data_IF_856511032146
#
_entry.id   IF_856511032146
#
_cell.length_a   1.000
_cell.length_b   1.000
_cell.length_c   1.000
_cell.angle_alpha   90.00
_cell.angle_beta   90.00
_cell.angle_gamma   90.00
#
_symmetry.space_group_name_H-M   'P 1'
#
loop_
_entity.id
_entity.type
_entity.pdbx_description
1 polymer ?
#
# COMPACT_ATOMS: atom_id res chain seq x y z
N UNK A 1 14.65 28.11 64.15
CA UNK A 1 15.33 27.31 63.25
C UNK A 1 13.71 27.08 62.35
N UNK A 2 13.49 27.70 61.27
CA UNK A 2 12.14 26.90 60.50
C UNK A 2 12.54 26.11 59.32
N UNK A 3 12.03 25.03 59.19
CA UNK A 3 12.41 23.71 58.26
C UNK A 3 11.18 24.29 57.14
N UNK A 4 11.53 24.71 55.88
CA UNK A 4 10.83 24.88 55.04
C UNK A 4 10.22 23.87 54.21
N UNK A 5 9.50 23.16 53.80
CA UNK A 5 8.51 22.15 53.23
C UNK A 5 8.68 22.58 51.70
N UNK A 6 9.60 21.89 51.21
CA UNK A 6 9.17 22.10 49.25
C UNK A 6 8.09 21.16 48.82
N UNK A 7 6.69 21.81 48.12
CA UNK A 7 6.12 21.57 47.86
C UNK A 7 6.63 20.92 46.81
N UNK A 8 6.40 19.92 46.18
CA UNK A 8 6.84 19.42 44.45
C UNK A 8 5.47 19.69 43.86
N UNK A 9 6.29 20.37 42.95
CA UNK A 9 5.46 20.28 41.77
C UNK A 9 4.28 19.77 40.70
N UNK A 10 3.27 19.89 40.53
CA UNK A 10 2.18 18.22 39.59
C UNK A 10 2.84 18.17 38.29
N UNK A 11 3.61 17.15 38.38
CA UNK A 11 3.77 16.63 36.63
C UNK A 11 2.94 16.66 35.79
N UNK A 12 2.75 17.24 35.20
CA UNK A 12 1.62 17.70 33.74
C UNK A 12 2.08 16.21 32.67
N UNK A 13 1.32 15.45 33.04
CA UNK A 13 0.72 14.07 32.24
C UNK A 13 0.66 14.99 30.48
N UNK A 14 1.74 15.32 29.40
CA UNK A 14 1.80 15.32 28.61
C UNK A 14 0.64 14.38 28.06
N UNK A 15 -0.94 14.84 27.49
CA UNK A 15 -1.88 14.25 26.81
C UNK A 15 -1.57 13.43 25.68
N UNK A 16 -1.28 11.87 26.08
CA UNK A 16 -1.74 10.76 25.15
C UNK A 16 -1.73 11.69 24.18
N UNK A 17 -1.41 11.62 22.98
CA UNK A 17 -2.45 11.17 21.42
C UNK A 17 -2.96 10.70 21.08
N UNK A 18 -4.08 10.64 20.63
CA UNK A 18 -5.15 8.93 20.82
C UNK A 18 -4.55 8.54 19.37
N UNK A 19 -4.24 7.34 19.38
CA UNK A 19 -3.18 7.33 18.65
C UNK A 19 -4.24 6.39 17.85
N UNK A 20 -4.87 7.46 16.77
CA UNK A 20 -6.05 7.04 15.91
C UNK A 20 -5.58 5.62 15.00
N UNK A 21 -6.38 4.40 15.17
CA UNK A 21 -6.43 3.27 14.78
C UNK A 21 -6.11 3.39 13.26
N UNK A 22 -4.60 3.76 12.55
CA UNK A 22 -4.49 3.70 11.30
C UNK A 22 -4.64 3.12 10.58
N UNK A 23 -5.21 2.39 9.31
CA UNK A 23 -5.10 0.87 8.63
C UNK A 23 -5.63 1.57 7.18
N UNK A 24 -4.72 1.91 6.71
CA UNK A 24 -4.44 2.09 5.11
C UNK A 24 -4.61 1.07 4.05
N UNK A 25 -5.16 1.46 3.40
CA UNK A 25 -5.02 0.15 1.90
C UNK A 25 -5.05 1.42 0.66
N UNK A 26 -3.82 0.95 -0.09
CA UNK A 26 -3.58 1.75 -1.57
C UNK A 26 -3.66 0.90 -2.66
N UNK A 27 -4.39 1.87 -3.46
CA UNK A 27 -4.52 1.14 -4.68
C UNK A 27 -3.98 1.81 -5.29
N UNK A 28 -3.90 0.95 -7.07
CA UNK A 28 -3.49 1.91 -8.17
C UNK A 28 -2.94 1.13 -9.43
N UNK A 29 -2.70 1.48 -10.55
CA UNK A 29 -1.33 0.73 -11.56
C UNK A 29 -0.53 0.40 -11.16
N UNK A 30 0.72 -0.36 -11.86
CA UNK A 30 1.98 -0.52 -11.44
C UNK A 30 2.49 1.19 -12.01
N UNK A 31 3.64 1.24 -11.00
CA UNK A 31 4.22 2.31 -11.34
C UNK A 31 3.35 3.87 -10.63
N UNK A 32 2.28 3.47 -10.12
CA UNK A 32 1.46 5.23 -9.76
C UNK A 32 2.35 5.39 -8.75
N UNK A 33 3.13 4.80 -7.89
CA UNK A 33 3.88 5.28 -6.42
C UNK A 33 3.54 4.81 -5.24
N UNK A 34 2.47 3.50 -5.12
CA UNK A 34 2.09 2.92 -4.34
C UNK A 34 3.01 2.31 -3.19
N UNK A 35 4.07 1.57 -3.50
CA UNK A 35 5.28 1.13 -2.64
C UNK A 35 6.17 2.63 -1.71
N UNK A 36 6.25 3.74 -2.55
CA UNK A 36 6.79 4.56 -2.13
C UNK A 36 6.35 5.42 -0.99
N UNK A 37 4.69 5.78 -1.88
CA UNK A 37 4.01 6.38 -0.71
C UNK A 37 3.45 5.39 0.42
N UNK A 38 3.80 4.05 0.95
CA UNK A 38 3.28 2.99 1.80
C UNK A 38 4.47 3.21 2.86
N UNK A 39 5.56 3.00 2.00
CA UNK A 39 6.82 3.26 2.84
C UNK A 39 6.80 4.43 3.60
N UNK A 40 6.51 6.02 3.20
CA UNK A 40 6.75 6.85 3.63
C UNK A 40 5.36 6.71 4.86
N UNK A 41 4.35 6.18 4.40
CA UNK A 41 3.58 6.32 5.57
C UNK A 41 3.89 5.43 6.55
N UNK A 42 4.22 4.46 6.25
CA UNK A 42 4.59 3.74 7.64
C UNK A 42 6.02 4.26 8.33
N UNK A 43 6.38 4.96 7.84
CA UNK A 43 7.46 5.70 8.50
C UNK A 43 7.25 6.64 9.44
N UNK A 44 6.13 7.16 8.64
CA UNK A 44 5.67 8.62 9.91
C UNK A 44 4.79 8.14 10.75
N UNK A 45 4.00 7.51 10.48
CA UNK A 45 3.13 6.95 11.68
C UNK A 45 3.15 5.58 12.20
N UNK A 46 4.74 4.98 11.95
CA UNK A 46 4.87 3.51 12.63
C UNK A 46 3.80 2.65 12.55
N UNK A 47 3.96 2.25 10.91
CA UNK A 47 2.31 1.15 10.90
C UNK A 47 3.28 -0.14 10.26
N UNK A 48 2.98 -1.30 10.53
CA UNK A 48 3.66 -2.04 9.36
C UNK A 48 3.10 -2.20 8.38
N UNK A 49 4.02 -2.64 7.38
CA UNK A 49 3.55 -2.77 5.94
C UNK A 49 3.53 -4.16 5.58
N UNK A 50 2.73 -4.19 4.56
CA UNK A 50 2.25 -5.39 3.69
C UNK A 50 2.43 -4.78 2.02
N UNK A 51 2.99 -5.70 1.00
CA UNK A 51 3.30 -4.87 -0.07
C UNK A 51 2.23 -6.54 -0.62
N UNK A 52 0.93 -6.70 -1.43
CA UNK A 52 0.21 -7.48 -2.18
C UNK A 52 1.58 -8.88 -3.01
N UNK A 53 2.13 -7.80 -3.59
CA UNK A 53 2.56 -8.24 -4.95
C UNK A 53 3.49 -9.74 -3.69
N UNK A 54 3.60 -9.61 -2.80
CA UNK A 54 4.51 -10.54 -1.78
C UNK A 54 4.37 -11.35 -1.49
N UNK A 55 2.80 -11.39 -0.99
CA UNK A 55 1.86 -12.93 -0.95
C UNK A 55 0.92 -13.31 -1.91
N UNK A 56 0.70 -12.56 -3.07
CA UNK A 56 -0.07 -12.96 -4.44
C UNK A 56 0.60 -13.76 -5.45
N UNK A 57 1.60 -13.47 -5.52
CA UNK A 57 2.85 -14.17 -6.63
C UNK A 57 3.54 -14.83 -5.62
N UNK A 58 4.34 -16.19 -6.64
CA UNK A 58 5.18 -17.11 -5.92
C UNK A 58 6.32 -16.59 -6.14
N UNK A 59 7.03 -16.85 -5.45
CA UNK A 59 8.44 -16.11 -5.68
C UNK A 59 9.67 -16.02 -6.37
N UNK A 60 10.36 -15.37 -7.06
CA UNK A 60 11.27 -15.64 -8.15
C UNK A 60 10.52 -15.97 -9.54
N UNK A 61 9.00 -15.98 -9.90
CA UNK A 61 8.23 -16.61 -11.14
C UNK A 61 8.02 -15.47 -11.40
N UNK A 62 8.04 -15.22 -12.44
CA UNK A 62 7.24 -13.35 -12.97
C UNK A 62 5.74 -14.05 -13.16
N UNK A 63 4.83 -13.25 -13.02
CA UNK A 63 3.42 -13.56 -13.12
C UNK A 63 2.75 -15.04 -12.76
N UNK A 64 3.30 -16.00 -11.61
CA UNK A 64 2.62 -17.15 -10.98
C UNK A 64 1.95 -16.90 -10.26
N UNK A 65 0.67 -16.67 -10.23
CA UNK A 65 -0.55 -16.77 -9.01
C UNK A 65 0.24 -17.72 -7.95
N UNK A 66 0.31 -17.14 -6.65
CA UNK A 66 0.22 -18.63 -5.50
C UNK A 66 -1.30 -18.83 -5.60
N UNK A 67 -1.86 -20.10 -4.41
CA UNK A 67 -3.48 -20.55 -4.54
C UNK A 67 -4.08 -19.16 -3.97
N UNK A 68 -5.17 -19.46 -4.35
CA UNK A 68 -6.02 -17.93 -3.67
C UNK A 68 -6.06 -18.01 -1.90
N UNK A 69 -6.19 -19.54 -1.25
CA UNK A 69 -6.54 -19.74 0.06
C UNK A 69 -5.27 -19.49 1.02
N UNK A 70 -3.84 -19.48 0.10
CA UNK A 70 -2.48 -19.42 0.90
C UNK A 70 -2.86 -17.66 0.98
N UNK A 71 -2.65 -17.01 -0.05
CA UNK A 71 -3.06 -15.06 -0.03
C UNK A 71 -3.47 -15.35 1.00
N UNK A 72 -5.28 -15.43 0.73
CA UNK A 72 -5.98 -15.09 2.16
C UNK A 72 -5.52 -15.53 3.61
N UNK A 73 -4.95 -16.85 3.79
CA UNK A 73 -4.48 -16.78 4.92
C UNK A 73 -3.03 -16.30 5.23
N UNK A 74 -2.11 -15.64 4.24
CA UNK A 74 -1.53 -14.33 4.60
C UNK A 74 -1.70 -13.33 5.31
N UNK A 75 -2.97 -12.83 4.47
CA UNK A 75 -3.43 -11.79 4.46
C UNK A 75 -4.32 -11.71 5.91
N UNK A 76 -5.01 -12.66 6.45
CA UNK A 76 -5.60 -12.61 7.45
C UNK A 76 -4.58 -12.78 8.78
N UNK A 77 -3.21 -13.28 8.44
CA UNK A 77 -2.69 -13.24 9.46
C UNK A 77 -1.71 -12.42 10.07
N UNK A 78 -1.55 -11.41 8.81
CA UNK A 78 -1.12 -9.80 8.83
C UNK A 78 -1.79 -9.26 9.60
N UNK A 79 -3.36 -8.80 8.88
CA UNK A 79 -4.51 -8.26 9.82
C UNK A 79 -4.57 -8.95 11.19
N UNK A 80 -4.79 -10.01 11.92
CA UNK A 80 -4.92 -10.25 13.29
C UNK A 80 -3.31 -10.29 14.05
N UNK A 81 -2.13 -10.02 13.65
CA UNK A 81 -1.13 -9.77 14.34
C UNK A 81 -0.94 -8.35 14.10
N UNK A 82 -1.34 -7.10 13.45
CA UNK A 82 -0.91 -5.59 12.98
C UNK A 82 -2.40 -5.00 13.63
N UNK A 83 -2.33 -4.06 15.02
CA UNK A 83 -3.39 -3.25 14.57
C UNK A 83 -3.61 -2.13 13.76
N UNK A 84 -2.21 -1.74 13.45
CA UNK A 84 -1.82 -0.52 12.84
C UNK A 84 -1.06 -1.15 11.27
N UNK A 85 -1.50 -0.69 10.25
CA UNK A 85 -0.61 -0.92 9.10
C UNK A 85 -1.19 -0.27 7.44
N UNK A 86 -0.47 -0.41 7.20
CA UNK A 86 -0.20 0.03 5.34
C UNK A 86 -0.44 -0.93 4.47
N UNK A 87 -1.16 -1.18 3.86
CA UNK A 87 -1.58 -2.20 2.60
C UNK A 87 -0.92 -1.62 1.48
N UNK A 88 -0.55 -2.27 0.29
CA UNK A 88 -0.42 -1.47 -1.32
C UNK A 88 -0.50 -2.80 -1.65
N UNK A 89 -1.58 -2.62 -3.35
CA UNK A 89 -1.35 -3.23 -4.21
C UNK A 89 -2.15 -3.00 -5.65
N UNK A 90 -2.18 -3.76 -6.84
CA UNK A 90 -3.16 -3.44 -7.76
C UNK A 90 -3.97 -4.75 -7.59
N UNK A 91 -4.26 -5.93 -7.16
CA UNK A 91 -5.03 -6.82 -6.84
C UNK A 91 -6.06 -6.26 -6.12
N UNK A 92 -7.27 -5.67 -6.95
CA UNK A 92 -8.19 -5.24 -6.06
C UNK A 92 -9.23 -6.17 -5.58
N UNK A 93 -8.89 -7.11 -5.70
CA UNK A 93 -9.45 -8.25 -4.86
C UNK A 93 -9.12 -8.76 -3.96
N UNK A 94 -7.94 -8.71 -3.81
CA UNK A 94 -7.27 -9.46 -2.60
C UNK A 94 -6.89 -7.77 -1.45
N UNK A 95 -7.34 -6.40 -2.16
CA UNK A 95 -7.78 -5.47 -1.30
C UNK A 95 -9.04 -5.61 -0.99
N UNK A 96 -9.96 -6.04 -1.13
CA UNK A 96 -11.30 -5.80 -0.95
C UNK A 96 -11.58 -7.18 0.29
N UNK A 97 -10.90 -8.29 0.39
CA UNK A 97 -10.81 -9.03 1.33
C UNK A 97 -10.61 -8.36 2.64
N UNK A 98 -9.94 -7.19 2.48
CA UNK A 98 -9.06 -5.92 3.75
C UNK A 98 -9.76 -4.71 3.92
N UNK A 99 -10.74 -4.62 2.99
CA UNK A 99 -11.49 -3.25 3.27
C UNK A 99 -12.83 -3.47 4.15
N UNK A 100 -13.18 -4.20 4.81
CA UNK A 100 -13.66 -4.32 5.82
C UNK A 100 -12.95 -3.92 7.57
N UNK A 101 -11.59 -4.03 7.91
CA UNK A 101 -10.67 -3.95 8.94
C UNK A 101 -10.40 -2.34 8.28
N UNK A 102 -10.20 -1.68 7.26
CA UNK A 102 -9.49 -0.27 6.48
C UNK A 102 -10.04 0.82 7.05
N UNK A 103 -9.36 2.09 7.68
CA UNK A 103 -9.96 3.33 8.12
C UNK A 103 -9.28 3.75 7.03
N UNK A 104 -8.61 4.22 5.99
CA UNK A 104 -8.10 5.27 4.87
C UNK A 104 -8.12 4.33 3.44
N UNK A 105 -8.88 4.94 2.24
CA UNK A 105 -8.37 4.42 1.44
C UNK A 105 -7.97 5.17 0.79
N UNK A 106 -6.93 4.88 0.20
CA UNK A 106 -6.08 6.05 -1.15
C UNK A 106 -5.88 5.24 -2.28
N UNK A 107 -6.71 5.79 -3.45
CA UNK A 107 -6.23 6.24 -4.78
C UNK A 107 -5.05 6.39 -5.56
N UNK A 108 -4.36 6.07 -5.71
CA UNK A 108 -3.04 6.86 -6.81
C UNK A 108 -3.31 6.33 -8.15
N UNK A 109 -3.55 7.39 -8.86
CA UNK A 109 -4.39 7.41 -10.08
C UNK A 109 -3.38 8.74 -10.66
N UNK A 110 -2.30 8.74 -10.91
CA UNK A 110 -1.33 10.06 -11.76
C UNK A 110 -1.69 10.00 -13.45
N UNK A 111 -2.21 8.60 -13.61
CA UNK A 111 -2.23 8.96 -15.56
C UNK A 111 -1.31 7.89 -15.41
N UNK A 112 -1.22 7.17 -16.90
CA UNK A 112 -0.96 6.36 -17.17
C UNK A 112 0.69 6.86 -17.58
N UNK A 113 0.65 7.70 -18.50
CA UNK A 113 2.23 8.24 -18.86
C UNK A 113 3.21 8.31 -17.75
N UNK A 114 2.57 8.86 -16.59
CA UNK A 114 3.54 9.05 -15.35
C UNK A 114 3.84 7.62 -14.79
N UNK A 115 2.81 6.61 -15.02
CA UNK A 115 2.82 5.25 -14.80
C UNK A 115 4.35 4.87 -15.39
N UNK A 116 3.90 4.34 -16.82
CA UNK A 116 5.22 4.24 -17.39
C UNK A 116 6.31 4.78 -17.54
N UNK A 117 6.66 5.87 -17.20
CA UNK A 117 8.09 6.97 -16.86
C UNK A 117 8.06 6.05 -15.81
N UNK A 118 7.63 5.92 -14.31
CA UNK A 118 8.28 5.76 -13.06
C UNK A 118 8.60 3.92 -13.29
N UNK A 119 7.84 2.91 -13.86
CA UNK A 119 8.40 1.92 -14.69
C UNK A 119 9.32 1.78 -15.23
N UNK A 120 9.25 2.36 -16.42
CA UNK A 120 11.14 2.44 -17.11
C UNK A 120 12.15 3.02 -15.75
N UNK A 121 12.05 3.50 -14.94
CA UNK A 121 12.93 4.47 -14.21
C UNK A 121 13.21 3.28 -13.01
N UNK A 122 12.05 1.87 -12.70
CA UNK A 122 12.52 0.99 -11.69
C UNK A 122 13.79 0.63 -11.47
N UNK A 123 14.25 0.91 -9.91
CA UNK A 123 15.61 -0.30 -9.87
C UNK A 123 14.82 -1.61 -10.08
N UNK A 124 16.28 -2.31 -9.84
CA UNK A 124 16.24 -3.19 -9.62
C UNK A 124 15.76 -4.24 -8.55
N UNK A 125 14.34 -5.16 -8.51
CA UNK A 125 13.97 -5.50 -7.48
C UNK A 125 14.27 -7.57 -7.20
N UNK A 126 15.01 -7.28 -6.65
CA UNK A 126 15.83 -8.41 -6.18
C UNK A 126 14.79 -9.48 -5.73
N UNK A 127 13.82 -8.98 -4.92
CA UNK A 127 12.87 -9.97 -4.62
C UNK A 127 11.92 -10.72 -5.48
N UNK A 128 12.09 -10.45 -6.63
CA UNK A 128 10.84 -10.14 -8.11
C UNK A 128 11.56 -11.07 -8.99
N UNK A 129 12.80 -10.62 -9.16
CA UNK A 129 13.99 -10.52 -10.45
C UNK A 129 15.29 -11.49 -9.94
N UNK A 130 15.37 -12.21 -10.84
CA UNK A 130 16.65 -13.06 -9.96
C UNK A 130 17.94 -12.69 -10.93
N UNK A 131 18.13 -11.41 -11.98
CA UNK A 131 18.97 -10.28 -11.87
C UNK A 131 18.15 -9.46 -13.16
N UNK A 132 18.96 -8.01 -13.06
CA UNK A 132 18.29 -6.78 -13.52
C UNK A 132 18.20 -6.93 -14.86
N UNK A 133 18.67 -8.31 -15.86
CA UNK A 133 18.88 -8.54 -17.37
C UNK A 133 17.49 -8.83 -17.64
N UNK A 134 16.90 -9.80 -16.44
CA UNK A 134 15.42 -10.50 -16.32
C UNK A 134 14.43 -9.77 -16.11
N UNK A 135 14.67 -8.73 -15.50
CA UNK A 135 13.91 -7.57 -14.90
C UNK A 135 13.60 -6.53 -16.69
N UNK A 136 14.43 -6.61 -17.09
CA UNK A 136 14.67 -5.68 -18.66
C UNK A 136 13.88 -6.80 -19.42
N UNK A 137 14.16 -7.73 -19.60
CA UNK A 137 13.09 -9.33 -20.70
C UNK A 137 11.67 -8.58 -20.29
N UNK A 138 10.85 -8.80 -19.08
CA UNK A 138 9.91 -8.70 -18.99
C UNK A 138 9.30 -7.26 -19.05
N UNK A 139 10.55 -6.25 -18.46
CA UNK A 139 9.84 -4.85 -18.90
C UNK A 139 8.80 -4.73 -20.06
N UNK A 140 9.14 -5.13 -21.23
CA UNK A 140 8.01 -4.40 -22.58
C UNK A 140 6.63 -4.77 -21.83
N UNK A 141 6.31 -6.46 -21.75
CA UNK A 141 5.13 -6.70 -20.83
C UNK A 141 4.68 -5.94 -20.40
N UNK A 142 5.49 -5.65 -18.72
CA UNK A 142 5.09 -4.58 -17.88
C UNK A 142 4.49 -3.63 -18.42
N UNK A 143 5.09 -2.46 -19.06
CA UNK A 143 4.92 -1.44 -19.90
C UNK A 143 3.34 -1.28 -20.86
N UNK A 144 2.84 -2.79 -21.71
CA UNK A 144 2.24 -2.81 -22.30
C UNK A 144 0.65 -3.02 -21.17
N UNK A 145 0.91 -3.68 -20.13
CA UNK A 145 -0.17 -4.09 -19.25
C UNK A 145 -0.42 -2.78 -18.47
N UNK A 146 0.89 -2.00 -18.04
CA UNK A 146 0.24 -0.62 -17.82
C UNK A 146 -0.78 0.24 -18.77
N UNK A 147 -0.29 0.64 -19.58
CA UNK A 147 -1.03 1.29 -21.11
C UNK A 147 -2.38 0.61 -21.26
N UNK A 148 -2.95 -0.61 -20.57
CA UNK A 148 -4.37 -1.06 -20.58
C UNK A 148 -5.27 -1.02 -19.38
N UNK A 149 -4.50 0.29 -18.46
CA UNK A 149 -4.93 0.23 -17.28
C UNK A 149 -6.87 0.34 -17.09
N UNK A 150 -6.79 1.82 -18.41
CA UNK A 150 -8.00 2.10 -18.30
C UNK A 150 -8.97 1.44 -18.80
N UNK A 151 -8.72 0.48 -19.78
CA UNK A 151 -9.12 -0.72 -20.83
C UNK A 151 -9.31 -1.95 -20.40
N UNK A 152 -8.56 -2.45 -20.00
CA UNK A 152 -8.67 -3.88 -18.99
C UNK A 152 -10.16 -3.89 -18.16
N UNK A 153 -10.28 -5.59 -18.07
CA UNK A 153 -11.30 -5.94 -16.92
C UNK A 153 -10.47 -6.49 -16.14
N UNK A 154 -11.54 -6.97 -14.86
CA UNK A 154 -10.94 -7.69 -14.16
C UNK A 154 -10.38 -6.24 -12.54
N UNK A 155 -9.72 -7.17 -11.97
CA UNK A 155 -9.71 -6.68 -10.44
C UNK A 155 -8.50 -5.65 -10.67
N UNK A 156 -7.59 -5.70 -11.41
CA UNK A 156 -6.37 -4.86 -11.69
C UNK A 156 -6.48 -3.76 -12.56
N UNK A 157 -8.11 -3.55 -13.00
CA UNK A 157 -8.19 -2.54 -13.64
C UNK A 157 -8.58 -1.11 -13.07
N UNK A 158 -8.33 0.11 -13.91
CA UNK A 158 -9.19 1.47 -13.48
C UNK A 158 -10.94 1.09 -12.86
N UNK A 159 -11.50 0.44 -13.84
CA UNK A 159 -12.91 0.46 -13.70
C UNK A 159 -13.05 -0.49 -11.98
N UNK A 160 -12.49 -1.12 -11.92
CA UNK A 160 -12.31 -2.14 -10.46
C UNK A 160 -12.02 -1.40 -9.01
N UNK A 161 -10.76 -0.24 -9.46
CA UNK A 161 -10.64 0.21 -8.57
C UNK A 161 -10.80 1.71 -8.18
N UNK A 162 -11.61 2.16 -9.28
CA UNK A 162 -12.93 3.48 -8.99
C UNK A 162 -13.90 2.63 -8.55
N UNK A 163 -14.54 1.75 -8.47
CA UNK A 163 -16.03 1.14 -8.26
C UNK A 163 -15.40 1.11 -6.80
N UNK A 164 -14.35 0.25 -6.31
CA UNK A 164 -13.52 0.30 -5.21
C UNK A 164 -13.68 1.35 -4.01
N UNK A 165 -13.20 2.37 -4.75
CA UNK A 165 -13.24 3.64 -4.09
C UNK A 165 -14.48 4.49 -3.79
N UNK A 166 -15.00 4.10 -4.79
CA UNK A 166 -16.57 5.18 -4.72
C UNK A 166 -17.41 4.66 -3.82
N UNK A 167 -17.39 2.93 -3.67
CA UNK A 167 -18.45 2.15 -2.65
C UNK A 167 -17.66 2.49 -1.43
N UNK A 168 -16.79 2.77 -0.76
CA UNK A 168 -15.91 2.90 0.41
C UNK A 168 -16.12 4.00 1.38
N UNK A 169 -17.07 3.60 2.38
CA UNK A 169 -17.83 4.87 3.03
C UNK A 169 -16.51 5.26 3.69
N UNK A 170 -15.74 4.90 4.34
CA UNK A 170 -14.92 5.53 5.44
C UNK A 170 -13.94 6.98 4.39
N UNK A 171 -12.65 7.23 5.48
CA UNK A 171 -11.74 8.40 4.81
C UNK A 171 -11.36 7.99 3.47
N UNK A 172 -11.40 8.57 2.61
CA UNK A 172 -10.95 8.10 1.51
C UNK A 172 -10.08 9.47 0.46
N UNK A 173 -9.43 9.12 -0.57
CA UNK A 173 -8.37 10.32 -0.96
C UNK A 173 -7.96 9.35 -2.29
N UNK A 174 -8.29 10.47 -3.53
CA UNK A 174 -7.46 10.21 -4.54
C UNK A 174 -6.40 10.92 -4.89
N UNK A 175 -5.96 10.55 -5.39
CA UNK A 175 -4.30 11.35 -5.77
C UNK A 175 -3.78 10.81 -7.10
N UNK A 176 -4.22 12.23 -7.89
CA UNK A 176 -3.75 12.57 -9.48
C UNK A 176 -2.54 12.82 -9.84
N UNK A 177 -1.45 13.40 -8.78
CA UNK A 177 -0.16 14.21 -9.30
C UNK A 177 0.52 13.33 -8.90
N UNK A 178 2.02 13.29 -9.43
CA UNK A 178 2.83 12.52 -8.76
C UNK A 178 3.41 13.63 -7.33
N UNK A 179 3.71 12.74 -6.22
CA UNK A 179 4.68 12.88 -4.90
C UNK A 179 3.28 13.93 -4.07
N UNK A 180 2.46 13.07 -3.27
CA UNK A 180 2.30 13.19 -2.06
C UNK A 180 2.28 13.05 -0.46
N UNK A 181 2.57 13.84 -0.26
CA UNK A 181 2.78 13.60 1.56
C UNK A 181 1.89 12.75 2.35
N UNK A 182 1.84 11.48 2.86
CA UNK A 182 1.02 10.85 3.08
C UNK A 182 0.76 11.20 4.46
#
# INVERSE_FOLDING_TARGET
MAVGAQVAAPRTRSPRLCCALVRRLIVGNSGSGKSTYATRSAAAHGLARLELDSIVWEPHKVAVARPAEDVRADLDSFLATHDRWVIEGCDGDVVLLALHACTELVFLNPGVAVCLENDRRRPWEPHKYDSAEEQNKWLPYLLSWVEEYYTRDGPRSYAFHRQLFDDFDGAKREVTEGTVDP
#
